data_IF_088779338507
#
_entry.id   IF_088779338507
#
_cell.length_a   1.000
_cell.length_b   1.000
_cell.length_c   1.000
_cell.angle_alpha   90.00
_cell.angle_beta   90.00
_cell.angle_gamma   90.00
#
_symmetry.space_group_name_H-M   'P 1'
#
loop_
_entity.id
_entity.type
_entity.pdbx_description
1 polymer ?
#
# COMPACT_ATOMS: atom_id res chain seq x y z
N UNK A 1 3.43 22.95 27.83
CA UNK A 1 3.72 21.75 27.00
C UNK A 1 2.97 21.90 25.00
N UNK A 2 4.14 22.29 24.08
CA UNK A 2 3.47 22.58 22.88
C UNK A 2 2.64 21.76 22.10
N UNK A 3 2.75 20.84 22.50
CA UNK A 3 2.31 19.71 21.43
C UNK A 3 1.16 19.03 21.75
N UNK A 4 -0.05 18.53 21.36
CA UNK A 4 -0.98 18.10 21.38
C UNK A 4 -1.29 16.77 22.09
N UNK A 5 -2.47 16.74 23.20
CA UNK A 5 -2.82 15.23 24.11
C UNK A 5 -2.83 14.46 23.30
N UNK A 6 -3.01 14.17 22.32
CA UNK A 6 -3.04 12.96 21.08
C UNK A 6 -2.16 12.48 21.34
N UNK A 7 -0.53 13.28 21.12
CA UNK A 7 0.43 12.85 20.41
C UNK A 7 1.66 12.14 22.06
N UNK A 8 0.95 12.37 23.22
CA UNK A 8 0.99 11.78 24.38
C UNK A 8 1.18 10.58 24.68
N UNK A 9 0.23 9.74 23.64
CA UNK A 9 0.11 8.28 23.77
C UNK A 9 0.61 7.69 22.58
N UNK A 10 0.99 8.45 21.90
CA UNK A 10 1.66 7.77 20.68
C UNK A 10 3.20 7.22 20.82
N UNK A 11 3.50 5.97 20.25
CA UNK A 11 4.44 5.29 20.11
C UNK A 11 4.93 5.66 19.02
N UNK A 12 5.97 5.91 18.49
CA UNK A 12 6.46 5.98 17.00
C UNK A 12 6.96 4.53 16.95
N UNK A 13 6.79 4.63 15.34
CA UNK A 13 6.76 3.42 14.07
C UNK A 13 8.40 3.07 14.70
N UNK A 14 8.77 2.02 14.71
CA UNK A 14 9.80 1.17 15.00
C UNK A 14 10.30 0.41 13.62
N UNK A 15 10.74 0.94 12.70
CA UNK A 15 11.49 0.21 11.52
C UNK A 15 11.91 -1.01 12.19
N UNK A 16 11.88 -2.43 11.16
CA UNK A 16 12.77 -3.08 11.28
C UNK A 16 14.20 -3.12 11.01
N UNK A 17 14.74 -3.76 12.34
CA UNK A 17 16.37 -3.20 11.96
C UNK A 17 17.15 -3.48 10.62
N UNK A 18 18.28 -2.25 10.18
CA UNK A 18 18.80 -2.30 9.22
C UNK A 18 20.33 -2.28 9.21
N UNK A 19 20.91 -3.55 9.60
CA UNK A 19 22.23 -3.86 10.22
C UNK A 19 23.07 -3.15 8.51
N UNK A 20 24.41 -2.80 9.40
CA UNK A 20 25.02 -1.95 7.93
C UNK A 20 26.91 -2.95 8.21
N UNK A 21 26.92 -3.75 8.77
CA UNK A 21 28.11 -4.66 9.26
C UNK A 21 28.21 -5.21 7.97
N UNK A 22 27.01 -5.75 7.31
CA UNK A 22 27.46 -6.71 5.96
C UNK A 22 26.69 -6.72 5.13
N UNK A 23 26.79 -7.69 4.38
CA UNK A 23 25.43 -7.65 3.19
C UNK A 23 24.58 -8.79 4.02
N UNK A 24 23.10 -9.03 4.39
CA UNK A 24 22.26 -9.96 4.68
C UNK A 24 21.07 -9.99 3.55
N UNK A 25 20.30 -11.17 3.70
CA UNK A 25 19.34 -11.76 2.87
C UNK A 25 17.95 -11.39 3.65
N UNK A 26 17.43 -9.86 3.56
CA UNK A 26 16.37 -9.06 4.47
C UNK A 26 15.24 -9.68 3.97
N UNK A 27 14.74 -10.31 5.26
CA UNK A 27 13.59 -11.21 5.28
C UNK A 27 12.28 -9.86 6.18
N UNK A 28 12.92 -8.68 6.58
CA UNK A 28 12.26 -8.11 7.75
C UNK A 28 11.34 -7.27 7.09
N UNK A 29 11.02 -7.17 5.88
CA UNK A 29 10.18 -5.81 5.22
C UNK A 29 9.84 -6.40 3.93
N UNK A 30 8.59 -6.14 3.73
CA UNK A 30 7.99 -6.69 2.38
C UNK A 30 8.36 -5.75 1.17
N UNK A 31 9.83 -6.07 0.98
CA UNK A 31 10.72 -5.22 -0.03
C UNK A 31 10.73 -6.18 -1.09
N UNK A 32 10.27 -6.01 -2.58
CA UNK A 32 10.28 -6.69 -3.87
C UNK A 32 12.06 -6.91 -4.40
N UNK A 33 12.41 -7.83 -4.14
CA UNK A 33 13.70 -8.45 -4.00
C UNK A 33 14.09 -7.93 -5.83
N UNK A 34 13.40 -7.90 -6.51
CA UNK A 34 13.59 -7.41 -8.17
C UNK A 34 13.66 -6.45 -8.20
N UNK A 35 14.21 -5.82 -9.21
CA UNK A 35 14.87 -4.33 -10.17
C UNK A 35 13.54 -4.13 -10.42
N UNK A 36 12.74 -3.07 -10.94
CA UNK A 36 11.77 -2.76 -11.86
C UNK A 36 12.43 -3.21 -13.24
N UNK A 37 11.23 -2.97 -13.93
CA UNK A 37 11.87 -3.68 -15.65
C UNK A 37 12.90 -1.76 -15.94
N UNK A 38 13.77 -2.38 -16.79
CA UNK A 38 14.83 -1.61 -17.47
C UNK A 38 14.16 -0.38 -18.41
N UNK A 39 12.83 -0.09 -18.93
CA UNK A 39 11.62 0.43 -19.32
C UNK A 39 11.78 1.31 -18.72
N UNK A 40 11.78 1.38 -17.38
CA UNK A 40 10.95 2.16 -16.30
C UNK A 40 11.93 2.90 -16.26
N UNK A 41 13.44 2.83 -15.50
CA UNK A 41 14.67 4.05 -15.92
C UNK A 41 14.40 4.47 -17.02
N UNK A 42 14.49 3.88 -17.94
CA UNK A 42 14.62 4.31 -19.58
C UNK A 42 13.64 5.43 -19.63
N UNK A 43 12.02 5.54 -19.44
CA UNK A 43 11.04 5.93 -19.83
C UNK A 43 11.63 7.49 -18.52
N UNK A 44 11.86 7.02 -17.29
CA UNK A 44 12.12 8.35 -16.36
C UNK A 44 13.22 9.25 -16.96
N UNK A 45 14.08 8.67 -17.16
CA UNK A 45 15.33 9.44 -18.41
C UNK A 45 14.63 10.16 -18.86
N UNK A 46 14.20 9.63 -20.32
CA UNK A 46 13.45 9.79 -21.51
C UNK A 46 12.89 11.28 -20.97
N UNK A 47 12.00 11.06 -20.28
CA UNK A 47 10.97 11.92 -19.38
C UNK A 47 11.81 13.19 -18.64
N UNK A 48 12.69 13.29 -18.34
CA UNK A 48 13.39 14.17 -17.50
C UNK A 48 13.92 14.99 -18.85
N UNK A 49 14.86 14.27 -19.44
CA UNK A 49 15.65 15.00 -20.45
C UNK A 49 14.84 15.92 -21.44
N UNK A 50 13.47 15.28 -22.05
CA UNK A 50 12.56 15.77 -22.42
C UNK A 50 11.70 17.25 -22.24
N UNK A 51 11.28 17.29 -20.94
CA UNK A 51 10.81 18.23 -20.05
C UNK A 51 11.17 18.48 -18.78
N UNK A 52 12.71 18.98 -18.83
CA UNK A 52 13.30 19.06 -17.14
C UNK A 52 12.18 20.42 -16.92
N UNK A 53 11.36 21.38 -16.92
CA UNK A 53 10.55 22.47 -17.09
C UNK A 53 9.54 21.76 -16.29
N UNK A 54 9.23 20.57 -16.15
CA UNK A 54 8.10 19.63 -15.56
C UNK A 54 8.29 19.64 -13.94
N UNK A 55 10.02 19.53 -13.59
CA UNK A 55 10.32 18.91 -12.28
C UNK A 55 9.75 20.19 -11.41
N UNK A 56 9.52 21.56 -11.62
CA UNK A 56 9.65 22.13 -10.98
C UNK A 56 8.18 22.83 -10.39
N UNK A 57 7.04 21.85 -11.73
CA UNK A 57 5.94 22.22 -11.60
C UNK A 57 5.22 21.30 -10.47
N UNK A 58 4.01 21.71 -9.60
CA UNK A 58 3.54 21.05 -9.26
C UNK A 58 2.61 19.71 -9.69
N UNK A 59 2.55 18.42 -9.12
CA UNK A 59 2.10 17.17 -10.13
C UNK A 59 0.72 17.37 -10.64
N UNK A 60 -0.49 16.30 -11.17
CA UNK A 60 -1.51 16.76 -11.72
C UNK A 60 -1.99 15.83 -10.32
N UNK A 61 -2.87 16.89 -9.33
CA UNK A 61 -3.46 16.95 -8.32
C UNK A 61 -4.77 15.42 -8.42
N UNK A 62 -4.87 14.91 -9.30
CA UNK A 62 -6.14 13.65 -9.78
C UNK A 62 -5.11 12.24 -10.41
N UNK A 63 -3.85 12.47 -10.38
CA UNK A 63 -3.00 11.39 -11.22
C UNK A 63 -3.89 10.58 -12.50
N UNK A 64 -4.54 11.33 -13.22
CA UNK A 64 -5.30 10.89 -14.04
C UNK A 64 -4.20 10.22 -14.98
N UNK A 65 -3.46 9.85 -15.58
CA UNK A 65 -2.41 9.33 -16.35
C UNK A 65 -2.50 8.11 -15.85
N UNK A 66 -1.94 8.08 -14.64
CA UNK A 66 -1.37 7.04 -13.49
C UNK A 66 -2.92 6.32 -13.47
N UNK A 67 -3.89 6.94 -13.26
CA UNK A 67 -5.16 6.09 -12.92
C UNK A 67 -5.34 5.53 -13.88
N UNK A 68 -5.76 6.27 -14.83
CA UNK A 68 -6.15 5.60 -16.48
C UNK A 68 -5.48 4.50 -17.05
N UNK A 69 -3.82 4.14 -16.43
CA UNK A 69 -2.69 3.12 -16.61
C UNK A 69 -3.17 2.02 -16.14
N UNK A 70 -3.94 2.30 -14.60
CA UNK A 70 -3.20 1.66 -13.46
C UNK A 70 -5.31 0.60 -13.74
N UNK A 71 -6.61 1.50 -14.42
CA UNK A 71 -7.42 0.57 -14.65
C UNK A 71 -7.26 -0.02 -15.93
N UNK A 72 -6.89 0.48 -17.23
CA UNK A 72 -6.35 -0.16 -18.33
C UNK A 72 -5.65 -1.54 -18.27
N UNK A 73 -4.50 -1.66 -17.14
CA UNK A 73 -3.64 -2.81 -16.96
C UNK A 73 -4.58 -3.81 -16.13
N UNK A 74 -5.78 -3.13 -15.29
CA UNK A 74 -6.55 -4.62 -14.35
C UNK A 74 -7.02 -4.96 -15.15
N UNK A 75 -8.04 -3.98 -16.20
CA UNK A 75 -8.97 -4.84 -17.07
C UNK A 75 -7.93 -5.42 -18.12
N UNK A 76 -7.43 -5.34 -18.46
CA UNK A 76 -6.66 -5.99 -19.33
C UNK A 76 -5.71 -7.54 -19.05
N UNK A 77 -5.42 -7.68 -17.55
CA UNK A 77 -5.36 -8.71 -16.86
C UNK A 77 -6.73 -9.66 -16.49
N UNK A 78 -7.69 -9.14 -17.01
CA UNK A 78 -9.06 -10.24 -16.48
C UNK A 78 -9.31 -9.31 -15.48
N UNK A 79 -9.22 -8.20 -14.35
CA UNK A 79 -9.32 -8.43 -13.40
C UNK A 79 -8.50 -8.93 -12.42
N UNK A 80 -7.85 -9.89 -12.70
CA UNK A 80 -6.96 -10.55 -11.67
C UNK A 80 -5.64 -9.33 -11.30
N UNK A 81 -5.38 -9.04 -9.77
CA UNK A 81 -5.08 -8.20 -9.00
C UNK A 81 -3.52 -9.05 -8.76
N UNK A 82 -3.38 -10.57 -9.10
CA UNK A 82 -1.91 -11.06 -8.48
C UNK A 82 -2.09 -12.03 -9.90
N UNK A 83 -1.37 -12.15 -10.61
CA UNK A 83 -0.30 -13.30 -11.41
C UNK A 83 0.55 -14.24 -10.56
N UNK A 84 0.19 -15.00 -9.62
CA UNK A 84 1.07 -15.89 -9.03
C UNK A 84 1.78 -16.43 -10.04
N UNK A 85 3.19 -16.41 -10.36
CA UNK A 85 3.56 -17.82 -10.38
C UNK A 85 3.92 -18.52 -9.24
N UNK A 86 3.51 -19.81 -8.67
CA UNK A 86 4.16 -20.45 -7.79
C UNK A 86 4.95 -21.46 -8.62
N UNK A 87 6.82 -21.83 -8.38
CA UNK A 87 7.14 -22.55 -8.73
C UNK A 87 7.77 -22.91 -10.26
N UNK A 88 7.75 -21.72 -11.05
CA UNK A 88 7.34 -21.46 -12.75
C UNK A 88 5.97 -22.18 -13.54
N UNK A 89 4.83 -22.51 -12.35
CA UNK A 89 3.59 -22.83 -13.01
C UNK A 89 2.73 -21.70 -13.03
N UNK A 90 2.17 -20.98 -14.12
CA UNK A 90 0.97 -20.33 -14.09
C UNK A 90 -0.40 -20.59 -12.81
N UNK A 91 -0.45 -20.49 -12.16
CA UNK A 91 -1.59 -20.36 -11.31
C UNK A 91 -2.80 -19.89 -12.15
N UNK A 92 -3.69 -20.22 -12.77
CA UNK A 92 -4.64 -19.43 -12.74
C UNK A 92 -5.55 -19.28 -11.94
N UNK A 93 -5.54 -17.40 -11.67
CA UNK A 93 -6.46 -16.80 -10.82
C UNK A 93 -8.08 -17.87 -11.02
N UNK A 94 -8.69 -18.19 -9.75
CA UNK A 94 -9.94 -18.29 -9.76
C UNK A 94 -11.03 -17.75 -9.76
N UNK A 95 -12.24 -17.71 -10.36
CA UNK A 95 -13.25 -16.38 -10.36
C UNK A 95 -12.92 -15.82 -9.65
N UNK A 96 -13.09 -15.78 -8.39
CA UNK A 96 -13.12 -15.55 -7.16
C UNK A 96 -12.02 -14.15 -6.51
N UNK A 97 -10.65 -14.48 -7.82
CA UNK A 97 -9.73 -13.19 -7.56
C UNK A 97 -10.02 -12.53 -8.67
N UNK A 98 -10.92 -12.44 -9.48
CA UNK A 98 -11.73 -11.90 -10.39
C UNK A 98 -12.30 -10.36 -10.48
N UNK A 99 -11.94 -9.09 -10.57
CA UNK A 99 -13.00 -8.02 -10.45
C UNK A 99 -13.89 -8.11 -11.36
N UNK A 100 -15.42 -8.63 -10.78
CA UNK A 100 -16.29 -8.72 -11.98
C UNK A 100 -16.73 -7.55 -12.03
N UNK A 101 -16.23 -6.38 -12.60
CA UNK A 101 -16.65 -5.42 -13.28
C UNK A 101 -15.62 -4.74 -14.06
N UNK A 102 -15.84 -3.51 -15.08
CA UNK A 102 -14.82 -2.80 -15.51
C UNK A 102 -14.20 -2.01 -13.98
N UNK A 103 -13.12 -1.59 -14.36
CA UNK A 103 -12.56 -0.94 -13.48
C UNK A 103 -12.36 0.54 -14.18
N UNK A 104 -12.09 1.62 -14.06
CA UNK A 104 -12.45 2.93 -14.07
C UNK A 104 -11.23 4.07 -13.27
N UNK A 105 -11.03 4.88 -14.02
CA UNK A 105 -10.09 5.77 -12.71
C UNK A 105 -9.87 6.34 -12.17
N UNK A 106 -11.96 6.72 -12.19
CA UNK A 106 -12.38 7.34 -10.94
C UNK A 106 -12.79 6.20 -9.72
N UNK A 107 -12.18 5.12 -10.02
CA UNK A 107 -12.18 4.42 -8.94
C UNK A 107 -10.81 4.23 -8.60
N UNK A 108 -9.68 4.76 -8.79
CA UNK A 108 -8.39 4.24 -8.51
C UNK A 108 -8.22 5.63 -7.87
N UNK A 109 -7.49 5.55 -6.70
CA UNK A 109 -7.13 6.35 -5.49
C UNK A 109 -5.46 6.16 -5.81
N UNK A 110 -4.81 7.10 -5.72
CA UNK A 110 -2.96 6.93 -5.78
C UNK A 110 -2.60 7.65 -4.85
N UNK A 111 -1.44 7.17 -4.10
CA UNK A 111 -1.11 7.97 -3.01
C UNK A 111 0.91 7.95 -2.85
N UNK A 112 1.35 8.79 -2.49
CA UNK A 112 2.59 8.54 -1.96
C UNK A 112 2.81 7.35 -0.86
N UNK A 113 2.95 5.85 -1.41
CA UNK A 113 2.97 4.26 -0.61
C UNK A 113 1.69 4.18 -0.20
N UNK A 114 1.81 2.82 0.31
CA UNK A 114 0.38 2.73 1.17
C UNK A 114 0.37 3.43 2.27
N UNK A 115 0.84 3.77 3.13
CA UNK A 115 0.19 4.46 4.16
C UNK A 115 0.18 5.70 4.43
N UNK A 116 0.47 6.40 3.23
CA UNK A 116 -0.72 7.61 2.99
C UNK A 116 -1.86 7.24 2.49
N UNK A 117 -2.09 5.94 2.00
CA UNK A 117 -3.40 5.46 1.45
C UNK A 117 -4.39 4.43 2.73
N UNK A 118 -3.28 4.70 3.35
CA UNK A 118 -3.83 3.39 4.60
C UNK A 118 -4.84 4.59 5.87
N UNK A 119 -4.07 6.12 5.63
CA UNK A 119 -3.67 7.21 6.32
C UNK A 119 -5.58 8.06 6.07
N UNK A 120 -5.38 8.38 4.78
CA UNK A 120 -6.54 8.81 4.22
C UNK A 120 -7.83 7.68 4.29
N UNK A 121 -7.53 5.96 4.42
CA UNK A 121 -8.90 5.52 4.10
C UNK A 121 -9.14 5.04 5.78
N UNK A 122 -8.43 5.32 6.62
CA UNK A 122 -8.90 5.39 7.99
C UNK A 122 -9.46 6.99 8.25
N UNK A 123 -9.07 8.04 8.08
CA UNK A 123 -9.69 9.32 7.79
C UNK A 123 -11.11 9.26 7.58
N UNK A 124 -11.33 8.75 6.18
CA UNK A 124 -12.56 8.84 5.55
C UNK A 124 -13.70 7.79 6.03
N UNK A 125 -13.41 6.46 6.85
CA UNK A 125 -13.89 5.36 7.03
C UNK A 125 -14.41 5.16 8.48
N UNK A 126 -13.69 5.47 9.58
CA UNK A 126 -13.44 5.23 10.87
C UNK A 126 -13.57 7.03 11.59
N UNK A 127 -14.22 6.79 12.53
CA UNK A 127 -13.77 7.89 13.62
C UNK A 127 -14.14 7.10 15.14
N UNK A 128 -14.87 8.14 16.11
CA UNK A 128 -14.58 7.34 17.35
C UNK A 128 -15.65 6.82 17.74
N UNK A 129 -17.00 6.41 17.27
CA UNK A 129 -18.10 5.98 17.42
C UNK A 129 -18.05 4.68 16.10
N UNK A 130 -17.10 4.05 15.42
CA UNK A 130 -16.59 2.99 14.59
C UNK A 130 -15.55 2.51 15.40
N UNK A 131 -15.46 1.11 15.79
CA UNK A 131 -14.55 0.31 16.12
C UNK A 131 -13.93 -0.25 15.03
N UNK A 132 -12.65 -0.54 15.05
CA UNK A 132 -11.74 -0.99 14.23
C UNK A 132 -11.36 -2.22 14.81
N UNK A 133 -11.57 -3.12 13.96
CA UNK A 133 -11.13 -4.76 14.07
C UNK A 133 -10.07 -5.22 13.39
N UNK A 134 -9.11 -5.52 13.71
CA UNK A 134 -8.02 -6.66 13.20
C UNK A 134 -7.35 -7.38 13.61
N UNK A 135 -6.87 -8.08 13.14
CA UNK A 135 -6.22 -9.71 13.50
C UNK A 135 -5.00 -9.13 14.66
N UNK A 136 -4.44 -10.14 15.62
CA UNK A 136 -3.66 -9.47 16.74
C UNK A 136 -2.05 -9.71 15.53
N UNK A 137 -1.89 -10.71 14.84
CA UNK A 137 -1.05 -10.52 13.90
C UNK A 137 -0.92 -9.96 12.57
N UNK A 138 -1.24 -8.61 12.74
CA UNK A 138 -1.27 -7.97 11.33
C UNK A 138 -0.06 -6.44 10.79
N UNK A 139 -0.49 -5.58 10.32
CA UNK A 139 0.47 -4.79 9.94
C UNK A 139 0.48 -3.54 10.97
N UNK A 140 1.96 -3.89 11.62
CA UNK A 140 1.99 -2.70 12.74
C UNK A 140 1.84 -1.24 12.89
N UNK A 141 1.52 -0.91 11.24
CA UNK A 141 1.48 0.49 11.41
C UNK A 141 -0.36 0.62 11.83
N UNK A 142 -1.52 -0.41 11.10
CA UNK A 142 -2.85 0.00 11.48
C UNK A 142 -2.99 0.27 13.19
N UNK A 143 -2.61 0.19 14.20
CA UNK A 143 -2.68 0.35 15.79
C UNK A 143 -2.26 2.21 15.66
N UNK A 144 -1.32 2.07 14.76
CA UNK A 144 -0.41 3.54 14.42
C UNK A 144 -1.79 4.48 14.32
N UNK A 145 -2.48 4.17 13.25
CA UNK A 145 -3.77 5.28 12.28
C UNK A 145 -4.78 5.16 13.82
N UNK A 146 -5.07 3.61 14.19
CA UNK A 146 -6.03 4.04 14.99
C UNK A 146 -5.64 4.68 16.25
N UNK A 147 -4.87 4.91 16.90
CA UNK A 147 -4.47 5.94 17.98
C UNK A 147 -4.45 7.13 17.57
N UNK A 148 -4.03 7.79 16.55
CA UNK A 148 -3.57 8.81 15.58
C UNK A 148 -4.91 9.55 15.22
N UNK A 149 -6.09 8.50 14.86
CA UNK A 149 -7.31 9.24 15.20
C UNK A 149 -8.57 8.98 16.02
N UNK A 150 -7.92 8.80 16.94
CA UNK A 150 -8.93 8.60 18.17
C UNK A 150 -10.10 7.11 17.39
N UNK A 151 -9.79 6.19 16.98
CA UNK A 151 -10.23 5.18 16.81
C UNK A 151 -10.19 3.90 17.52
N UNK A 152 -11.37 3.47 17.84
CA UNK A 152 -11.46 2.40 19.01
C UNK A 152 -11.31 0.95 18.51
N UNK A 153 -10.23 0.10 18.68
CA UNK A 153 -9.87 -0.61 18.73
C UNK A 153 -9.74 -2.42 19.02
N UNK A 154 -10.01 -3.52 18.72
CA UNK A 154 -10.65 -4.48 19.04
C UNK A 154 -8.90 -5.78 18.16
N UNK A 155 -8.61 -6.20 19.00
CA UNK A 155 -8.11 -7.34 18.68
C UNK A 155 -8.52 -8.70 18.35
N UNK A 156 -8.77 -9.37 17.23
CA UNK A 156 -8.93 -10.70 16.84
C UNK A 156 -7.60 -11.85 16.71
N UNK A 157 -8.07 -12.70 18.19
CA UNK A 157 -6.96 -14.09 17.95
C UNK A 157 -7.17 -14.97 16.44
N UNK A 158 -5.77 -15.15 16.04
CA UNK A 158 -5.94 -15.83 14.31
C UNK A 158 -6.14 -17.64 15.47
N UNK A 159 -7.12 -18.14 14.77
CA UNK A 159 -6.81 -20.10 14.62
C UNK A 159 -5.32 -20.23 14.60
N UNK A 160 -5.10 -21.51 15.13
CA UNK A 160 -3.56 -22.41 14.69
C UNK A 160 -3.38 -22.71 13.52
N UNK A 161 -4.17 -22.46 12.50
CA UNK A 161 -3.89 -22.68 11.16
C UNK A 161 -3.59 -21.13 10.46
N UNK A 162 -3.64 -20.08 11.13
CA UNK A 162 -3.99 -18.79 11.31
C UNK A 162 -4.68 -18.69 9.99
N UNK A 163 -5.62 -18.67 9.96
CA UNK A 163 -7.05 -18.80 9.59
C UNK A 163 -7.63 -17.17 10.56
N UNK A 164 -8.56 -16.37 9.95
CA UNK A 164 -9.16 -15.99 10.76
C UNK A 164 -10.01 -16.19 11.69
N UNK A 165 -10.48 -16.21 12.75
CA UNK A 165 -11.26 -16.82 13.78
C UNK A 165 -12.84 -15.77 13.53
#
# INVERSE_FOLDING_TARGET
MLVSSRIKNLSPYVPGEQPKDRVYIKLNANENPYPPSKNVAKSVIKFIKKHPEKLGLYPDPDSVKLNEAIANMLNQSGGVLCNANVKGKKVSPSENDRIPFTVTSDMIYSGNGSDEVLSFIFYAFFDSSKKFVMPEFTYSFYPVYAGYYDIPMDLVPLNEDWSLN
#
